data_IF_965248492898
#
_entry.id   IF_965248492898
#
_cell.length_a   1.000
_cell.length_b   1.000
_cell.length_c   1.000
_cell.angle_alpha   90.00
_cell.angle_beta   90.00
_cell.angle_gamma   90.00
#
_symmetry.space_group_name_H-M   'P 1'
#
loop_
_entity.id
_entity.type
_entity.pdbx_description
1 polymer ?
#
# COMPACT_ATOMS: atom_id res chain seq x y z
N UNK A 1 -15.42 -11.37 -7.32
CA UNK A 1 -15.81 -10.91 -7.96
C UNK A 1 -16.30 -9.42 -6.79
N UNK A 2 -17.63 -9.43 -6.67
CA UNK A 2 -18.71 -9.07 -5.89
C UNK A 2 -19.37 -9.26 -4.95
N UNK A 3 -18.68 -10.06 -3.82
CA UNK A 3 -18.88 -11.14 -3.04
C UNK A 3 -18.11 -10.21 -1.76
N UNK A 4 -18.51 -9.66 -0.66
CA UNK A 4 -18.00 -8.91 0.34
C UNK A 4 -17.02 -10.31 1.05
N UNK A 5 -15.73 -9.44 0.98
CA UNK A 5 -14.62 -10.17 2.07
C UNK A 5 -15.42 -10.62 3.53
N UNK A 6 -15.24 -11.99 3.19
CA UNK A 6 -15.72 -12.79 4.75
C UNK A 6 -15.39 -12.57 6.16
N UNK A 7 -14.41 -11.56 5.65
CA UNK A 7 -12.92 -11.74 6.44
C UNK A 7 -12.78 -10.20 7.12
N UNK A 8 -13.27 -8.86 7.01
CA UNK A 8 -13.33 -7.71 6.99
C UNK A 8 -12.60 -7.28 8.06
N UNK A 9 -12.71 -7.60 9.53
CA UNK A 9 -11.93 -7.46 10.33
C UNK A 9 -10.36 -8.01 10.30
N UNK A 10 -10.00 -9.14 9.56
CA UNK A 10 -8.57 -9.74 9.41
C UNK A 10 -8.25 -8.35 8.62
N UNK A 11 -8.80 -8.12 7.41
CA UNK A 11 -7.88 -6.73 6.38
C UNK A 11 -7.78 -5.53 7.04
N UNK A 12 -8.63 -5.14 7.90
CA UNK A 12 -8.46 -4.23 8.90
C UNK A 12 -7.81 -3.85 9.88
N UNK A 13 -7.22 -5.37 10.74
CA UNK A 13 -6.14 -5.03 11.68
C UNK A 13 -4.72 -5.35 10.59
N UNK A 14 -4.93 -6.19 9.59
CA UNK A 14 -3.57 -6.28 9.14
C UNK A 14 -3.49 -4.90 8.08
N UNK A 15 -4.01 -3.73 7.64
CA UNK A 15 -3.88 -2.60 7.57
C UNK A 15 -3.45 -1.67 8.54
N UNK A 16 -4.11 -1.88 9.80
CA UNK A 16 -3.35 -1.11 10.78
C UNK A 16 -2.01 -1.25 11.43
N UNK A 17 -1.75 -2.78 11.06
CA UNK A 17 -0.15 -3.26 11.40
C UNK A 17 1.03 -2.81 9.93
N UNK A 18 -0.11 -2.85 9.34
CA UNK A 18 1.04 -2.29 7.55
C UNK A 18 1.20 -0.97 7.97
N UNK A 19 0.46 0.20 8.51
CA UNK A 19 0.50 1.44 8.68
C UNK A 19 1.73 1.53 9.86
N UNK A 20 1.51 1.13 10.92
CA UNK A 20 1.98 0.59 12.01
C UNK A 20 3.55 0.57 12.18
N UNK A 21 3.78 -0.27 11.04
CA UNK A 21 5.30 -1.47 10.86
C UNK A 21 5.97 -0.22 9.91
N UNK A 22 5.66 0.29 9.08
CA UNK A 22 6.37 0.92 8.00
C UNK A 22 6.35 2.03 8.88
N UNK A 23 5.40 2.81 10.09
CA UNK A 23 5.97 4.18 10.63
C UNK A 23 7.67 3.80 11.80
N UNK A 24 6.95 2.00 12.30
CA UNK A 24 8.10 1.97 13.03
C UNK A 24 9.73 1.74 12.53
N UNK A 25 9.15 1.79 11.20
CA UNK A 25 10.37 1.31 10.37
C UNK A 25 11.09 2.27 9.67
N UNK A 26 10.23 3.60 9.71
CA UNK A 26 10.44 4.97 9.61
C UNK A 26 11.79 5.48 10.74
N UNK A 27 11.11 4.96 11.99
CA UNK A 27 11.90 5.76 13.36
C UNK A 27 12.74 5.17 13.60
N UNK A 28 13.04 3.80 13.40
CA UNK A 28 13.96 2.86 13.17
C UNK A 28 15.18 3.79 12.51
N UNK A 29 14.74 3.97 11.31
CA UNK A 29 15.87 4.12 10.48
C UNK A 29 16.84 5.67 10.86
N UNK A 30 16.20 6.64 11.16
CA UNK A 30 15.92 8.01 11.77
C UNK A 30 16.53 8.22 12.74
N UNK A 31 16.44 7.42 13.51
CA UNK A 31 17.07 7.08 15.28
C UNK A 31 18.44 5.90 14.92
N UNK A 32 18.57 5.38 14.01
CA UNK A 32 19.67 5.25 13.62
C UNK A 32 20.73 5.75 13.07
N UNK A 33 20.33 6.71 11.58
CA UNK A 33 21.00 7.52 11.68
C UNK A 33 21.65 9.11 12.57
N UNK A 34 20.60 8.99 13.22
CA UNK A 34 20.89 9.91 14.57
C UNK A 34 22.15 9.55 15.54
N UNK A 35 22.20 7.98 15.91
CA UNK A 35 23.77 7.44 16.50
C UNK A 35 24.29 7.43 15.71
N UNK A 36 24.97 7.01 14.43
CA UNK A 36 25.67 7.14 13.80
C UNK A 36 26.72 8.84 13.69
N UNK A 37 25.71 9.68 13.21
CA UNK A 37 26.20 11.11 13.29
C UNK A 37 26.52 11.43 14.87
N UNK A 38 25.81 11.30 15.79
CA UNK A 38 26.47 11.81 17.32
C UNK A 38 27.58 11.31 17.77
N UNK A 39 27.55 9.28 17.27
CA UNK A 39 28.93 8.74 17.54
C UNK A 39 30.18 9.20 16.90
N UNK A 40 30.30 9.07 15.75
CA UNK A 40 30.96 9.89 14.87
C UNK A 40 31.50 11.19 15.31
N UNK A 41 30.74 12.25 15.53
CA UNK A 41 30.68 13.21 15.90
C UNK A 41 31.81 13.74 17.72
N UNK A 42 31.94 12.47 18.29
CA UNK A 42 32.45 12.92 19.67
C UNK A 42 33.76 13.66 19.05
N UNK A 43 34.44 14.60 19.44
CA UNK A 43 35.49 15.30 19.52
C UNK A 43 36.49 15.10 20.40
N UNK A 44 37.73 15.08 19.96
CA UNK A 44 38.70 14.32 21.06
C UNK A 44 39.18 15.48 22.12
N UNK A 45 38.57 16.76 21.97
CA UNK A 45 38.55 18.02 22.59
C UNK A 45 37.78 18.49 23.82
N UNK A 46 37.69 18.20 25.16
CA UNK A 46 37.64 19.09 26.15
C UNK A 46 37.14 20.59 26.31
N UNK A 47 35.24 20.54 26.15
CA UNK A 47 34.39 21.11 26.87
C UNK A 47 33.67 20.53 27.28
N UNK A 48 32.85 21.10 28.26
CA UNK A 48 32.24 20.35 29.60
C UNK A 48 30.73 20.01 29.49
N UNK A 49 30.71 19.31 27.90
CA UNK A 49 29.29 18.50 27.27
C UNK A 49 29.10 16.91 27.89
N UNK A 50 28.19 16.97 28.75
CA UNK A 50 27.69 15.36 29.53
C UNK A 50 27.27 14.20 28.30
N UNK A 51 27.09 14.89 27.38
CA UNK A 51 26.79 14.30 26.06
C UNK A 51 28.18 13.56 25.11
N UNK A 52 28.98 14.37 25.07
CA UNK A 52 30.67 14.28 24.51
C UNK A 52 30.89 12.62 25.32
N UNK A 53 31.14 12.92 26.83
CA UNK A 53 31.17 12.35 27.64
C UNK A 53 31.10 10.73 27.96
N UNK A 54 29.46 10.89 27.62
CA UNK A 54 29.03 9.26 27.59
C UNK A 54 29.18 9.26 26.43
N UNK A 55 28.82 9.71 25.59
CA UNK A 55 29.64 9.11 23.72
C UNK A 55 30.85 8.69 23.72
N UNK A 56 31.93 8.79 24.46
CA UNK A 56 33.21 8.64 24.62
C UNK A 56 33.01 7.46 25.28
N UNK A 57 32.69 7.43 26.82
CA UNK A 57 32.36 5.93 27.49
C UNK A 57 31.80 4.83 26.21
N UNK A 58 31.06 5.30 25.75
CA UNK A 58 29.94 4.17 24.61
C UNK A 58 31.17 3.82 23.43
N UNK A 59 32.19 4.23 23.26
CA UNK A 59 33.14 3.99 22.85
C UNK A 59 34.09 2.69 23.11
N UNK A 60 34.19 3.06 24.64
CA UNK A 60 35.08 2.60 25.06
C UNK A 60 34.56 1.44 25.48
N UNK A 61 33.37 1.13 25.64
CA UNK A 61 32.47 -0.04 25.32
C UNK A 61 31.96 -0.99 24.72
N UNK A 62 33.09 -0.51 23.65
CA UNK A 62 33.06 -1.41 22.41
C UNK A 62 31.54 -0.93 21.19
N UNK A 63 30.83 0.02 22.22
CA UNK A 63 29.52 0.67 20.94
C UNK A 63 29.96 1.42 19.90
N UNK A 64 31.15 1.38 19.70
CA UNK A 64 31.88 2.67 18.70
C UNK A 64 30.86 2.50 17.02
N UNK A 65 30.12 1.87 16.87
CA UNK A 65 29.56 1.18 15.71
C UNK A 65 27.94 0.67 15.74
N UNK A 66 27.14 1.30 15.32
CA UNK A 66 25.20 1.53 15.05
C UNK A 66 24.94 -0.22 15.13
N UNK A 67 25.70 -1.34 14.99
CA UNK A 67 25.46 -2.77 14.67
C UNK A 67 25.92 -3.52 16.24
N UNK A 68 26.85 -2.59 17.02
CA UNK A 68 26.94 -3.32 18.03
C UNK A 68 26.18 -2.47 19.22
N UNK A 69 25.55 -1.18 18.83
CA UNK A 69 24.46 -1.00 19.53
C UNK A 69 23.66 -1.42 19.74
N UNK A 70 22.81 -2.11 18.13
CA UNK A 70 21.84 -2.42 18.42
C UNK A 70 21.98 -3.90 18.62
N UNK A 71 22.87 -4.68 18.73
CA UNK A 71 22.95 -5.94 19.02
C UNK A 71 23.20 -5.86 20.41
N UNK A 72 23.02 -5.21 21.04
CA UNK A 72 22.99 -4.67 23.16
C UNK A 72 21.44 -4.63 23.31
N UNK A 73 20.79 -4.14 22.23
CA UNK A 73 19.03 -4.12 22.62
C UNK A 73 18.22 -5.56 22.26
N UNK A 74 18.93 -6.65 21.82
CA UNK A 74 18.70 -8.01 22.23
C UNK A 74 18.18 -8.37 22.84
N UNK A 75 19.57 -7.85 23.91
CA UNK A 75 19.10 -8.77 25.60
C UNK A 75 18.02 -7.66 26.18
N UNK A 76 17.24 -7.16 25.41
CA UNK A 76 16.24 -6.35 27.05
C UNK A 76 15.14 -7.67 26.76
N UNK A 77 14.87 -7.62 28.22
CA UNK A 77 13.86 -8.59 28.28
C UNK A 77 13.06 -8.86 27.32
N UNK A 78 11.82 -7.80 26.55
CA UNK A 78 10.80 -8.04 25.62
C UNK A 78 10.95 -8.58 24.04
N UNK A 79 12.37 -8.50 24.12
CA UNK A 79 13.01 -8.97 23.13
C UNK A 79 13.40 -10.50 23.30
N UNK A 80 13.74 -10.64 24.11
CA UNK A 80 14.34 -12.50 25.01
C UNK A 80 13.40 -13.00 24.89
N UNK A 81 12.14 -12.69 25.40
CA UNK A 81 10.66 -13.30 25.30
C UNK A 81 9.58 -14.06 24.92
N UNK A 82 9.92 -13.89 23.58
CA UNK A 82 9.62 -14.00 22.46
C UNK A 82 9.98 -16.06 22.47
N UNK A 83 9.10 -16.63 22.60
CA UNK A 83 9.58 -18.21 22.37
C UNK A 83 9.66 -18.66 20.75
N UNK A 84 8.99 -17.68 20.41
CA UNK A 84 8.42 -17.90 18.79
C UNK A 84 9.63 -17.48 17.76
N UNK A 85 10.61 -18.53 17.06
CA UNK A 85 11.32 -18.45 16.50
C UNK A 85 11.03 -17.84 14.88
N UNK A 86 9.89 -17.74 15.05
CA UNK A 86 9.90 -17.00 13.63
C UNK A 86 9.58 -15.57 13.84
N UNK A 87 9.46 -15.04 15.20
CA UNK A 87 9.28 -13.79 15.46
C UNK A 87 10.23 -13.31 16.06
N UNK A 88 11.41 -13.57 16.05
CA UNK A 88 12.85 -13.47 16.90
C UNK A 88 12.73 -11.98 16.25
N UNK A 89 13.18 -10.72 17.27
CA UNK A 89 13.51 -9.46 17.09
C UNK A 89 14.87 -9.25 17.34
N UNK A 90 15.58 -8.89 15.52
CA UNK A 90 16.52 -8.39 15.26
C UNK A 90 17.09 -7.64 14.57
N UNK A 91 17.42 -6.01 15.53
CA UNK A 91 17.51 -4.85 14.92
C UNK A 91 18.48 -4.93 13.80
N UNK A 92 19.64 -5.73 13.68
CA UNK A 92 20.39 -6.29 12.94
C UNK A 92 19.72 -6.82 11.13
N UNK A 93 18.65 -7.05 11.33
CA UNK A 93 18.02 -7.53 10.45
C UNK A 93 16.56 -7.09 10.26
N UNK A 94 16.73 -5.71 9.81
CA UNK A 94 15.52 -4.73 9.95
C UNK A 94 14.83 -5.15 8.94
N UNK A 95 14.90 -5.42 7.76
CA UNK A 95 13.86 -6.01 6.24
C UNK A 95 13.12 -7.46 7.36
N UNK A 96 13.66 -8.05 8.31
CA UNK A 96 12.98 -9.12 8.61
C UNK A 96 12.27 -8.79 10.26
N UNK A 97 12.56 -7.96 11.07
CA UNK A 97 12.13 -7.50 11.86
C UNK A 97 11.01 -6.39 11.68
N UNK A 98 10.98 -5.84 10.41
CA UNK A 98 9.84 -4.57 9.95
C UNK A 98 9.16 -5.51 9.22
N UNK A 99 9.08 -6.44 8.77
CA UNK A 99 8.55 -7.14 7.81
C UNK A 99 7.02 -6.85 7.43
N UNK A 100 6.25 -7.28 7.17
CA UNK A 100 4.73 -7.25 7.18
C UNK A 100 4.08 -8.54 7.95
N UNK A 101 3.30 -8.85 8.54
CA UNK A 101 2.84 -10.08 9.72
C UNK A 101 2.56 -11.36 8.72
N UNK A 102 2.86 -12.37 8.79
CA UNK A 102 2.79 -13.71 7.76
C UNK A 102 1.26 -13.64 7.91
N UNK A 103 0.57 -13.59 8.85
CA UNK A 103 -0.55 -13.79 9.41
C UNK A 103 -1.69 -12.53 7.97
N UNK A 104 -0.92 -11.84 7.38
CA UNK A 104 -1.72 -10.73 6.33
C UNK A 104 -1.65 -10.86 5.09
N UNK A 105 -0.52 -12.38 4.64
CA UNK A 105 -0.92 -13.09 3.37
C UNK A 105 -2.22 -12.76 2.74
N UNK A 106 -2.46 -12.81 1.37
CA UNK A 106 -3.37 -13.06 0.71
C UNK A 106 -3.89 -14.50 1.40
N UNK A 107 -5.55 -14.81 1.46
CA UNK A 107 -5.62 -16.43 1.52
C UNK A 107 -5.16 -17.21 0.20
N UNK A 108 -4.61 -18.60 0.60
CA UNK A 108 -4.47 -19.55 -0.57
C UNK A 108 -5.30 -19.21 -1.89
N UNK A 109 -5.08 -19.53 -2.97
CA UNK A 109 -5.76 -19.04 -4.64
C UNK A 109 -6.96 -20.34 -4.30
N UNK A 110 -6.71 -21.42 -3.97
CA UNK A 110 -7.10 -22.71 -4.09
C UNK A 110 -8.20 -22.92 -2.70
N UNK A 111 -8.17 -22.30 -1.66
CA UNK A 111 -8.53 -22.27 -0.42
C UNK A 111 -7.39 -23.13 0.72
N UNK A 112 -8.14 -23.24 1.83
CA UNK A 112 -7.70 -24.41 2.62
C UNK A 112 -8.83 -25.41 2.94
N UNK A 113 -8.50 -26.38 3.93
CA UNK A 113 -8.78 -27.45 3.97
C UNK A 113 -8.91 -27.55 5.75
N UNK A 114 -9.91 -27.11 6.82
CA UNK A 114 -9.42 -26.88 8.44
C UNK A 114 -10.66 -28.35 9.01
N UNK A 115 -9.84 -29.26 9.55
CA UNK A 115 -10.58 -30.17 10.71
C UNK A 115 -11.34 -29.85 11.19
N UNK A 116 -12.46 -29.89 11.41
CA UNK A 116 -13.49 -29.21 12.65
C UNK A 116 -13.32 -29.34 13.90
N UNK A 117 -11.83 -29.74 14.47
CA UNK A 117 -11.62 -30.30 15.56
C UNK A 117 -10.26 -30.06 16.03
N UNK A 118 -9.36 -29.48 15.74
CA UNK A 118 -7.90 -29.29 15.68
C UNK A 118 -7.05 -27.81 15.05
N UNK A 119 -8.10 -26.78 14.91
CA UNK A 119 -7.29 -25.58 14.78
C UNK A 119 -6.58 -25.77 13.36
N UNK A 120 -6.37 -26.64 12.50
CA UNK A 120 -5.16 -27.40 11.70
C UNK A 120 -5.80 -27.10 10.37
N UNK A 121 -5.50 -25.64 9.63
CA UNK A 121 -5.74 -26.05 8.38
C UNK A 121 -4.86 -26.17 7.48
N UNK A 122 -5.36 -26.61 6.23
CA UNK A 122 -4.01 -27.29 5.13
C UNK A 122 -4.64 -26.44 4.14
N UNK A 123 -3.53 -26.63 3.09
CA UNK A 123 -3.99 -25.54 1.74
C UNK A 123 -4.26 -26.38 0.31
N UNK A 124 -5.61 -26.31 0.10
CA UNK A 124 -5.91 -26.89 -1.15
C UNK A 124 -4.90 -27.03 -1.77
N UNK A 125 -4.11 -27.94 -2.71
CA UNK A 125 -4.11 -28.45 -4.17
C UNK A 125 -4.93 -28.26 -5.31
N UNK A 126 -4.42 -27.42 -6.35
CA UNK A 126 -4.69 -27.14 -7.38
C UNK A 126 -5.62 -28.36 -8.45
N UNK A 127 -5.31 -29.55 -8.33
CA UNK A 127 -5.61 -30.84 -9.00
C UNK A 127 -6.49 -31.18 -7.40
N UNK A 128 -7.17 -31.06 -6.73
CA UNK A 128 -8.03 -31.11 -5.98
C UNK A 128 -9.04 -30.26 -6.43
N UNK A 129 -8.75 -28.69 -6.49
CA UNK A 129 -9.71 -27.78 -6.56
C UNK A 129 -10.27 -27.65 -7.78
N UNK A 130 -9.84 -28.08 -9.09
CA UNK A 130 -10.00 -28.26 -10.43
C UNK A 130 -11.05 -29.39 -10.48
N UNK A 131 -10.68 -30.59 -9.63
CA UNK A 131 -11.65 -31.68 -9.45
C UNK A 131 -13.25 -31.52 -8.68
N UNK A 132 -13.28 -30.41 -7.90
CA UNK A 132 -14.52 -30.27 -7.18
C UNK A 132 -15.40 -29.12 -8.16
N UNK A 133 -16.22 -29.90 -8.45
CA UNK A 133 -17.10 -29.66 -9.76
C UNK A 133 -17.99 -28.63 -8.75
N UNK A 134 -18.04 -27.92 -7.44
CA UNK A 134 -19.11 -26.87 -7.10
C UNK A 134 -18.87 -25.52 -6.93
N UNK A 135 -18.17 -25.04 -8.01
CA UNK A 135 -17.56 -23.45 -8.54
C UNK A 135 -18.19 -23.65 -9.70
N UNK A 136 -18.55 -22.37 -9.27
CA UNK A 136 -19.57 -21.76 -11.19
C UNK A 136 -18.43 -21.97 -12.03
N UNK A 137 -18.54 -21.98 -13.20
CA UNK A 137 -17.66 -21.75 -14.11
C UNK A 137 -17.96 -19.88 -14.71
N UNK A 138 -16.57 -19.15 -14.90
CA UNK A 138 -16.74 -18.07 -15.25
C UNK A 138 -17.08 -18.01 -16.70
N UNK A 139 -17.67 -16.79 -17.32
CA UNK A 139 -17.90 -16.64 -18.64
C UNK A 139 -16.89 -15.84 -19.29
N UNK A 140 -16.18 -16.34 -19.42
CA UNK A 140 -14.47 -15.43 -20.15
C UNK A 140 -14.61 -15.19 -21.74
N UNK A 141 -14.30 -14.20 -22.56
CA UNK A 141 -14.49 -13.37 -23.40
C UNK A 141 -13.20 -13.97 -24.06
N UNK A 142 -12.21 -13.53 -23.15
CA UNK A 142 -10.81 -13.44 -23.55
C UNK A 142 -10.39 -14.00 -22.61
N UNK A 143 -9.42 -14.97 -23.65
CA UNK A 143 -8.49 -16.07 -22.21
C UNK A 143 -6.89 -15.70 -22.30
N UNK A 144 -6.59 -14.45 -23.01
CA UNK A 144 -5.17 -14.33 -23.05
C UNK A 144 -4.91 -13.78 -21.67
N UNK A 145 -3.72 -13.92 -21.57
CA UNK A 145 -3.10 -12.66 -20.53
C UNK A 145 -3.30 -11.87 -20.67
N UNK A 146 -3.59 -10.89 -19.40
CA UNK A 146 -2.81 -9.22 -19.88
C UNK A 146 -1.88 -9.24 -18.60
N UNK A 147 -0.73 -7.95 -19.27
CA UNK A 147 0.25 -7.78 -18.46
C UNK A 147 -0.09 -6.17 -18.02
N UNK A 148 -0.47 -5.98 -16.21
CA UNK A 148 -1.04 -5.20 -15.27
C UNK A 148 0.25 -4.20 -14.98
N UNK A 149 1.08 -3.51 -15.71
CA UNK A 149 2.44 -2.60 -14.88
C UNK A 149 1.80 -1.55 -13.28
N UNK A 150 1.81 -2.24 -12.50
CA UNK A 150 1.62 -0.97 -11.45
C UNK A 150 2.67 0.34 -10.60
N UNK A 151 2.27 0.90 -10.09
CA UNK A 151 3.33 1.74 -9.44
C UNK A 151 2.18 1.61 -7.92
N UNK A 152 3.07 1.07 -6.92
CA UNK A 152 2.60 1.53 -5.49
C UNK A 152 3.44 2.02 -4.86
N UNK A 153 2.46 2.47 -3.66
CA UNK A 153 3.40 3.40 -2.57
C UNK A 153 4.41 2.71 -1.81
N UNK A 154 5.70 2.22 -1.86
CA UNK A 154 6.29 1.91 -0.56
C UNK A 154 7.07 2.83 0.04
N UNK A 155 6.60 2.87 1.66
CA UNK A 155 7.15 4.22 2.55
C UNK A 155 8.10 3.58 3.37
N UNK A 156 8.96 2.10 3.04
CA UNK A 156 10.57 1.54 3.74
C UNK A 156 11.37 1.87 2.30
N UNK A 157 11.08 1.99 1.07
CA UNK A 157 11.89 1.52 -0.10
C UNK A 157 12.71 2.62 0.12
N UNK A 158 12.54 3.84 0.53
CA UNK A 158 13.71 4.69 0.70
C UNK A 158 14.85 4.78 1.33
N UNK A 159 14.79 3.13 2.29
CA UNK A 159 15.85 3.10 3.48
C UNK A 159 16.56 1.84 3.26
N UNK A 160 15.72 1.01 1.78
CA UNK A 160 15.89 -0.09 1.83
C UNK A 160 16.73 -0.76 0.24
N UNK A 161 16.92 1.18 -0.18
CA UNK A 161 17.14 0.94 -1.63
C UNK A 161 18.71 -0.15 -2.07
N UNK A 162 19.48 0.51 -0.83
CA UNK A 162 20.81 -0.31 -1.14
C UNK A 162 20.86 -1.74 -0.88
N UNK A 163 19.52 -1.85 -0.05
CA UNK A 163 19.88 -3.45 0.08
C UNK A 163 19.30 -4.56 -0.94
N UNK A 164 18.05 -3.83 -1.67
CA UNK A 164 17.33 -4.22 -2.85
C UNK A 164 17.73 -3.92 -4.37
N UNK A 165 19.07 -3.98 -4.47
CA UNK A 165 18.93 -3.31 -5.82
C UNK A 165 18.47 -2.47 -6.78
N UNK A 166 18.23 -1.17 -6.66
CA UNK A 166 17.11 -0.13 -6.76
C UNK A 166 15.85 -0.78 -7.69
N UNK A 167 15.28 -1.42 -6.98
CA UNK A 167 13.71 -1.87 -7.22
C UNK A 167 12.47 -0.70 -6.60
N UNK A 168 13.23 0.38 -6.23
CA UNK A 168 12.18 1.50 -5.96
C UNK A 168 12.98 2.22 -6.57
N UNK A 169 12.02 3.42 -6.65
CA UNK A 169 12.26 4.66 -7.63
C UNK A 169 12.32 6.05 -6.32
N UNK A 170 12.83 6.85 -6.38
CA UNK A 170 12.27 8.43 -5.59
C UNK A 170 11.24 8.69 -6.79
N UNK A 171 9.99 8.97 -5.62
CA UNK A 171 9.02 9.85 -5.81
C UNK A 171 8.93 11.08 -5.76
N UNK A 172 8.79 12.34 -5.97
CA UNK A 172 8.44 13.61 -5.55
C UNK A 172 7.45 13.84 -4.60
N UNK A 173 6.40 12.86 -5.07
CA UNK A 173 4.87 12.63 -3.99
C UNK A 173 5.08 11.77 -2.94
N UNK A 174 5.99 11.05 -2.99
CA UNK A 174 5.81 10.09 -1.92
C UNK A 174 6.67 9.14 -1.71
N UNK A 175 8.44 9.98 -1.63
CA UNK A 175 9.49 9.96 -1.52
C UNK A 175 9.82 8.45 -2.14
N UNK A 176 9.37 7.34 -1.87
CA UNK A 176 9.85 6.08 -2.87
C UNK A 176 8.70 5.14 -3.33
N UNK A 177 8.63 4.63 -4.42
CA UNK A 177 7.68 3.75 -4.97
C UNK A 177 8.05 2.69 -5.97
N UNK A 178 7.51 1.69 -6.01
CA UNK A 178 7.50 0.33 -6.23
C UNK A 178 6.95 -0.20 -7.56
N UNK A 179 7.42 -0.15 -8.47
CA UNK A 179 6.87 -0.46 -10.04
C UNK A 179 6.92 -2.25 -10.02
N UNK A 180 5.44 -2.79 -10.28
CA UNK A 180 5.14 -4.33 -10.44
C UNK A 180 4.40 -4.84 -11.29
N UNK A 181 5.13 -5.64 -12.30
CA UNK A 181 4.47 -6.04 -13.46
C UNK A 181 3.58 -7.41 -12.98
N UNK A 182 2.07 -7.37 -13.24
CA UNK A 182 1.52 -8.82 -12.73
C UNK A 182 0.83 -9.29 -13.99
N UNK A 183 1.35 -11.03 -14.12
CA UNK A 183 0.91 -11.04 -14.96
C UNK A 183 -0.40 -11.43 -14.42
N UNK A 184 -2.12 -11.04 -15.23
CA UNK A 184 -3.34 -11.77 -15.42
C UNK A 184 -3.69 -12.70 -16.01
N UNK A 185 -4.28 -13.85 -15.48
CA UNK A 185 -4.81 -14.71 -16.56
C UNK A 185 -6.06 -15.69 -15.72
N UNK A 186 -6.62 -15.98 -16.55
CA UNK A 186 -7.75 -17.40 -16.27
C UNK A 186 -7.52 -18.70 -15.94
N UNK A 187 -7.55 -19.54 -14.77
CA UNK A 187 -7.05 -20.59 -14.55
C UNK A 187 -8.34 -21.41 -14.26
N UNK A 188 -8.72 -22.49 -15.44
CA UNK A 188 -9.69 -23.15 -15.54
C UNK A 188 -10.91 -23.11 -15.72
N UNK A 189 -11.04 -21.78 -16.18
CA UNK A 189 -12.22 -20.72 -16.04
C UNK A 189 -12.94 -20.88 -14.78
N UNK A 190 -12.12 -20.84 -13.59
CA UNK A 190 -12.72 -20.91 -12.40
C UNK A 190 -11.83 -19.94 -11.66
N UNK A 191 -10.70 -19.30 -11.43
CA UNK A 191 -9.86 -18.47 -10.87
C UNK A 191 -9.46 -17.63 -11.81
N UNK A 192 -9.13 -16.37 -11.38
CA UNK A 192 -8.76 -14.87 -12.31
C UNK A 192 -7.62 -14.63 -11.47
N UNK A 193 -6.47 -15.17 -11.42
CA UNK A 193 -5.09 -15.06 -10.77
C UNK A 193 -3.95 -13.91 -11.47
N UNK A 194 -3.54 -13.35 -10.50
CA UNK A 194 -2.66 -11.95 -10.92
C UNK A 194 -1.21 -12.84 -10.62
N UNK A 195 -0.38 -13.07 -10.62
CA UNK A 195 1.25 -13.46 -10.47
C UNK A 195 1.96 -12.06 -10.54
N UNK A 196 2.78 -11.87 -9.92
CA UNK A 196 4.19 -10.91 -9.90
C UNK A 196 5.15 -11.59 -10.67
N UNK A 197 5.56 -10.73 -11.66
CA UNK A 197 6.74 -11.30 -12.97
C UNK A 197 8.25 -11.02 -11.97
N UNK A 198 7.94 -10.44 -11.13
CA UNK A 198 9.51 -9.79 -10.30
C UNK A 198 9.45 -9.75 -9.13
N UNK A 199 8.82 -11.19 -8.61
CA UNK A 199 8.50 -11.37 -7.01
C UNK A 199 9.77 -11.50 -6.39
N UNK A 200 9.72 -10.42 -5.15
CA UNK A 200 10.82 -10.74 -4.09
C UNK A 200 10.65 -10.98 -3.26
N UNK A 201 10.67 -12.26 -2.41
CA UNK A 201 10.36 -12.58 -0.66
C UNK A 201 10.50 -11.71 0.05
N UNK A 202 11.63 -10.86 -0.01
CA UNK A 202 12.56 -9.68 0.95
C UNK A 202 11.20 -8.68 1.26
N UNK A 203 10.55 -7.75 0.21
CA UNK A 203 9.73 -7.06 -0.39
C UNK A 203 8.57 -7.29 -0.54
N UNK A 204 8.05 -8.59 -1.34
CA UNK A 204 6.83 -8.49 -1.31
C UNK A 204 5.94 -9.89 -0.84
N UNK A 205 5.05 -9.02 -0.20
CA UNK A 205 4.26 -9.90 0.85
C UNK A 205 3.11 -11.63 0.05
N UNK A 206 2.96 -11.38 -1.19
CA UNK A 206 2.81 -12.33 -2.20
C UNK A 206 3.03 -12.56 -3.58
N UNK A 207 3.36 -13.66 -3.95
CA UNK A 207 4.20 -13.97 -5.22
C UNK A 207 2.27 -14.28 -6.51
N UNK A 208 1.47 -14.58 -5.73
CA UNK A 208 0.24 -14.52 -6.74
C UNK A 208 -0.60 -13.75 -5.81
N UNK A 209 -2.20 -13.68 -6.35
CA UNK A 209 -3.12 -12.75 -5.85
C UNK A 209 -4.24 -13.60 -6.69
N UNK A 210 -5.42 -12.95 -6.48
CA UNK A 210 -6.88 -12.79 -7.14
C UNK A 210 -6.65 -11.93 -7.87
N UNK A 211 -7.39 -11.45 -9.30
CA UNK A 211 -7.53 -9.93 -9.68
C UNK A 211 -8.58 -9.13 -8.75
N UNK A 212 -9.21 -9.89 -7.97
CA UNK A 212 -9.98 -8.85 -6.78
C UNK A 212 -9.20 -8.32 -6.21
N UNK A 213 -8.64 -8.95 -5.63
CA UNK A 213 -7.53 -8.68 -4.12
C UNK A 213 -6.57 -7.39 -5.44
N UNK A 214 -5.82 -7.48 -6.29
CA UNK A 214 -5.22 -6.72 -7.17
C UNK A 214 -5.82 -5.39 -7.15
N UNK A 215 -7.26 -5.17 -7.59
CA UNK A 215 -8.38 -4.24 -7.67
C UNK A 215 -8.48 -3.48 -6.31
N UNK A 216 -8.32 -3.98 -4.93
CA UNK A 216 -8.34 -3.65 -3.97
C UNK A 216 -7.31 -2.73 -2.88
N UNK A 217 -6.46 -3.49 -3.70
CA UNK A 217 -4.47 -3.16 -3.12
C UNK A 217 -4.53 -1.76 -4.15
N UNK A 218 -4.89 -2.20 -5.91
CA UNK A 218 -4.62 -0.98 -5.80
C UNK A 218 -6.03 0.34 -6.03
N UNK A 219 -6.73 0.08 -5.40
CA UNK A 219 -7.83 1.25 -5.11
C UNK A 219 -7.69 1.95 -3.65
N UNK A 220 -6.89 1.28 -2.87
CA UNK A 220 -6.30 1.74 -1.71
C UNK A 220 -4.79 2.66 -1.77
N UNK A 221 -3.91 1.72 -2.62
CA UNK A 221 -2.83 3.03 -2.97
C UNK A 221 -3.60 4.12 -4.05
N UNK A 222 -4.28 4.15 -4.19
CA UNK A 222 -4.73 5.32 -5.04
C UNK A 222 -5.43 6.29 -4.32
N UNK A 223 -6.37 6.04 -3.27
CA UNK A 223 -6.83 6.66 -3.08
C UNK A 223 -5.72 7.54 -1.69
N UNK A 224 -4.82 6.79 -1.25
CA UNK A 224 -3.49 7.22 -0.46
C UNK A 224 -3.39 8.47 -1.56
N UNK A 225 -2.22 7.48 -2.86
CA UNK A 225 -1.56 8.84 -3.83
C UNK A 225 -2.50 10.29 -4.35
N UNK A 226 -4.07 9.83 -4.05
CA UNK A 226 -4.93 10.72 -4.47
C UNK A 226 -4.62 12.11 -3.65
N UNK A 227 -5.23 11.40 -2.37
CA UNK A 227 -4.88 12.43 -1.49
C UNK A 227 -3.71 13.53 -1.13
N UNK A 228 -2.57 12.77 -1.00
CA UNK A 228 -1.02 13.97 -1.34
C UNK A 228 -1.46 14.30 -2.16
N UNK A 229 -1.69 13.66 -3.70
CA UNK A 229 -1.45 14.75 -5.21
C UNK A 229 -2.07 16.10 -4.89
N UNK A 230 -3.49 15.71 -4.09
CA UNK A 230 -4.51 16.94 -3.68
C UNK A 230 -4.04 17.72 -3.30
N UNK A 231 -3.75 17.39 -1.81
CA UNK A 231 -2.60 17.87 -0.49
C UNK A 231 -1.74 19.30 -1.31
N UNK A 232 -0.65 18.33 -2.68
CA UNK A 232 0.13 19.05 -3.04
C UNK A 232 0.02 20.32 -3.56
N UNK A 233 -1.17 20.07 -4.63
CA UNK A 233 -2.07 21.19 -5.48
C UNK A 233 -2.46 22.06 -4.59
N UNK A 234 -3.37 21.88 -3.04
CA UNK A 234 -3.88 23.02 -2.73
C UNK A 234 -3.00 23.93 -1.72
N UNK A 235 -1.81 23.31 -1.60
CA UNK A 235 -0.86 24.08 -1.28
C UNK A 235 -0.28 25.20 -2.19
N UNK A 236 -0.19 25.11 -3.13
CA UNK A 236 0.13 25.93 -4.64
C UNK A 236 -1.27 27.24 -4.59
N UNK A 237 -2.80 26.77 -4.46
CA UNK A 237 -3.67 27.04 -4.76
C UNK A 237 -3.94 28.18 -3.53
N UNK A 238 -3.53 27.57 -2.10
CA UNK A 238 -4.04 28.72 -0.70
C UNK A 238 -3.87 29.75 -0.38
N UNK A 239 -2.53 30.44 -1.76
CA UNK A 239 -2.40 31.64 -1.18
C UNK A 239 -2.65 33.06 -2.44
N UNK A 240 -4.15 33.49 -1.85
CA UNK A 240 -4.20 34.91 -2.58
C UNK A 240 -2.86 35.86 -2.59
N UNK A 241 -2.56 36.41 -3.45
CA UNK A 241 -1.53 37.48 -3.84
C UNK A 241 -0.33 37.09 -4.22
N UNK A 242 -0.46 36.83 -5.96
CA UNK A 242 0.55 37.67 -7.08
C UNK A 242 2.34 37.12 -6.05
N UNK A 243 2.53 36.00 -5.45
CA UNK A 243 3.97 35.33 -5.50
C UNK A 243 3.68 33.65 -6.36
N UNK A 244 4.42 33.72 -7.42
CA UNK A 244 4.89 32.56 -7.95
C UNK A 244 5.54 31.39 -6.83
N UNK A 245 4.65 30.62 -6.32
CA UNK A 245 5.44 30.09 -5.23
C UNK A 245 6.76 29.10 -5.87
N UNK A 246 7.74 29.06 -5.78
CA UNK A 246 8.81 28.51 -6.34
C UNK A 246 9.03 27.08 -5.78
N UNK A 247 8.51 26.17 -6.74
CA UNK A 247 8.40 24.70 -6.78
C UNK A 247 7.01 24.32 -6.93
N UNK A 248 6.53 25.28 -6.82
CA UNK A 248 4.47 25.03 -7.62
C UNK A 248 4.78 24.18 -9.01
N UNK A 249 5.32 24.85 -10.31
CA UNK A 249 5.16 24.56 -11.33
C UNK A 249 5.51 22.72 -11.09
N UNK A 250 6.78 22.76 -10.39
CA UNK A 250 7.23 21.46 -10.38
C UNK A 250 6.20 20.40 -9.59
N UNK A 251 5.77 20.95 -8.47
CA UNK A 251 4.88 20.07 -7.99
C UNK A 251 3.88 19.31 -8.87
N UNK A 252 3.24 20.67 -9.76
CA UNK A 252 2.21 20.06 -10.84
C UNK A 252 2.53 19.27 -11.50
N UNK A 253 3.65 19.31 -11.81
CA UNK A 253 4.32 18.48 -13.42
C UNK A 253 3.80 16.98 -12.61
N UNK A 254 4.98 16.84 -11.28
CA UNK A 254 4.76 15.69 -10.51
C UNK A 254 2.99 14.91 -10.44
N UNK A 255 1.90 16.09 -10.26
CA UNK A 255 0.87 15.56 -10.10
C UNK A 255 0.44 14.95 -11.21
N UNK A 256 0.82 15.66 -12.45
CA UNK A 256 0.44 15.22 -13.59
C UNK A 256 1.10 14.10 -14.27
N UNK A 257 2.49 13.52 -14.14
CA UNK A 257 2.73 12.84 -14.06
C UNK A 257 2.61 11.12 -13.45
N UNK A 258 2.27 11.18 -12.30
CA UNK A 258 1.22 10.77 -11.51
C UNK A 258 -0.12 10.11 -11.81
N UNK A 259 -1.03 10.95 -12.45
CA UNK A 259 -2.05 11.18 -13.29
C UNK A 259 -1.99 10.43 -14.21
N UNK A 260 -1.43 10.73 -14.75
CA UNK A 260 -1.24 9.72 -16.68
C UNK A 260 -0.51 8.38 -16.54
N UNK A 261 0.33 8.35 -15.47
CA UNK A 261 0.40 7.08 -14.83
C UNK A 261 -0.79 5.99 -14.43
N UNK A 262 -1.27 6.59 -13.55
CA UNK A 262 -2.57 5.38 -12.74
C UNK A 262 -3.38 5.86 -13.74
N UNK A 263 -3.53 6.84 -14.67
CA UNK A 263 -4.48 6.76 -15.65
C UNK A 263 -4.15 5.49 -16.94
N UNK A 264 -3.01 5.24 -16.99
CA UNK A 264 -2.60 4.07 -17.91
C UNK A 264 -2.91 2.86 -17.09
N UNK A 265 -2.56 2.55 -15.96
CA UNK A 265 -2.78 1.43 -14.95
C UNK A 265 -4.28 1.43 -15.27
N UNK A 266 -5.08 1.84 -14.69
CA UNK A 266 -6.26 2.02 -14.66
C UNK A 266 -7.13 1.28 -15.85
N UNK A 267 -6.64 1.67 -17.50
CA UNK A 267 -6.76 1.52 -18.58
C UNK A 267 -6.56 -0.28 -18.31
N UNK A 268 -5.44 -0.62 -17.82
CA UNK A 268 -5.02 -1.88 -18.34
C UNK A 268 -5.93 -2.70 -17.15
N UNK A 269 -6.41 -2.55 -15.83
CA UNK A 269 -7.34 -2.80 -15.32
C UNK A 269 -8.80 -3.56 -15.67
N UNK A 270 -9.31 -1.95 -16.28
CA UNK A 270 -10.65 -1.93 -17.19
C UNK A 270 -10.51 -2.89 -18.43
N UNK A 271 -9.40 -3.14 -18.83
CA UNK A 271 -8.90 -4.13 -20.20
C UNK A 271 -9.13 -5.34 -19.73
N UNK A 272 -8.41 -5.63 -18.72
CA UNK A 272 -8.66 -7.02 -17.71
C UNK A 272 -10.16 -7.31 -17.42
N UNK A 273 -10.41 -6.71 -16.28
CA UNK A 273 -11.64 -6.58 -15.78
C UNK A 273 -12.98 -7.30 -17.27
N UNK A 274 -12.85 -6.83 -18.41
CA UNK A 274 -13.43 -6.63 -19.10
C UNK A 274 -13.67 -8.08 -20.23
N UNK A 275 -12.55 -8.90 -19.79
CA UNK A 275 -11.87 -10.45 -20.54
C UNK A 275 -13.28 -11.36 -19.68
N UNK A 276 -13.68 -11.15 -18.71
CA UNK A 276 -15.08 -11.99 -18.39
C UNK A 276 -16.34 -11.45 -18.47
N UNK A 277 -17.16 -11.90 -19.01
CA UNK A 277 -18.25 -11.29 -18.84
C UNK A 277 -19.06 -11.59 -16.96
N UNK A 278 -19.32 -10.29 -16.74
CA UNK A 278 -20.22 -10.47 -15.54
C UNK A 278 -21.77 -9.65 -15.48
N UNK A 279 -22.33 -9.33 -16.84
CA UNK A 279 -23.64 -8.97 -16.85
C UNK A 279 -23.64 -7.21 -17.01
N UNK A 280 -25.05 -7.17 -16.84
CA UNK A 280 -24.69 -5.44 -17.80
C UNK A 280 -24.71 -4.21 -16.23
N UNK A 281 -24.91 -5.09 -15.14
CA UNK A 281 -24.94 -4.71 -13.97
C UNK A 281 -23.68 -4.22 -13.26
N UNK A 282 -22.74 -5.47 -13.34
CA UNK A 282 -21.54 -6.08 -13.09
C UNK A 282 -20.68 -5.09 -13.80
N UNK A 283 -20.62 -3.64 -14.00
CA UNK A 283 -19.67 -3.11 -14.57
C UNK A 283 -18.34 -3.04 -13.38
N UNK A 284 -17.10 -2.51 -13.41
CA UNK A 284 -16.14 -2.07 -12.99
C UNK A 284 -16.00 -0.50 -12.29
N UNK A 285 -17.14 0.04 -12.49
CA UNK A 285 -17.41 1.72 -11.42
C UNK A 285 -18.15 0.81 -10.43
N UNK A 286 -19.43 -0.11 -10.92
CA UNK A 286 -20.01 -0.52 -9.22
C UNK A 286 -18.86 -1.52 -8.94
N UNK A 287 -18.12 -2.21 -9.24
CA UNK A 287 -17.23 -2.59 -8.20
C UNK A 287 -16.26 -1.33 -7.36
N UNK A 288 -16.16 -0.55 -7.94
CA UNK A 288 -15.53 1.00 -7.43
C UNK A 288 -16.61 1.18 -6.31
N UNK A 289 -17.92 1.53 -6.50
CA UNK A 289 -18.64 2.00 -5.72
C UNK A 289 -18.65 1.28 -4.32
N UNK A 290 -18.91 -0.32 -4.87
CA UNK A 290 -19.26 -1.34 -4.12
C UNK A 290 -17.92 -1.03 -2.71
N UNK A 291 -16.45 -1.03 -3.55
CA UNK A 291 -15.59 -0.35 -2.39
C UNK A 291 -15.50 0.53 -1.51
N UNK A 292 -16.11 1.53 -2.32
CA UNK A 292 -16.43 2.85 -1.61
C UNK A 292 -17.38 3.18 -0.97
N UNK A 293 -18.24 1.87 -0.54
CA UNK A 293 -19.21 1.86 0.30
C UNK A 293 -19.04 1.06 1.85
N UNK A 294 -18.02 0.76 1.82
CA UNK A 294 -17.59 -0.26 2.69
C UNK A 294 -16.22 0.28 3.47
N UNK A 295 -16.38 -0.03 4.85
CA UNK A 295 -15.16 -0.64 5.33
C UNK A 295 -13.88 -1.49 4.71
N UNK A 296 -12.60 -1.19 4.50
CA UNK A 296 -11.95 -0.50 5.12
C UNK A 296 -11.83 1.24 4.38
N UNK A 297 -12.36 0.75 2.67
CA UNK A 297 -12.39 1.80 1.79
C UNK A 297 -13.18 3.11 1.89
N UNK A 298 -14.39 2.91 2.44
CA UNK A 298 -15.34 4.12 2.75
C UNK A 298 -14.56 5.00 3.42
N UNK A 299 -13.88 5.42 4.85
CA UNK A 299 -13.13 5.99 5.84
C UNK A 299 -12.13 6.29 4.55
N UNK A 300 -11.48 5.81 3.89
CA UNK A 300 -10.20 6.03 3.20
C UNK A 300 -10.34 7.16 1.96
N UNK A 301 -11.76 6.91 1.01
CA UNK A 301 -12.41 7.63 -0.06
C UNK A 301 -12.98 9.19 0.55
N UNK A 302 -13.28 8.84 1.53
CA UNK A 302 -13.78 10.15 2.01
C UNK A 302 -13.09 10.91 2.42
N UNK A 303 -12.24 10.51 3.74
CA UNK A 303 -10.54 11.30 3.23
C UNK A 303 -9.91 11.69 2.57
N UNK A 304 -10.28 11.00 1.19
CA UNK A 304 -9.16 11.45 0.01
C UNK A 304 -9.75 12.39 -0.91
N UNK A 305 -11.31 12.06 -0.51
CA UNK A 305 -11.92 13.36 -1.13
C UNK A 305 -12.41 14.97 -0.76
N UNK A 306 -11.97 14.79 0.76
CA UNK A 306 -12.84 15.90 1.47
C UNK A 306 -11.89 17.18 1.11
N UNK A 307 -13.37 17.47 1.18
CA UNK A 307 -13.16 19.33 0.04
C UNK A 307 -13.31 19.59 -1.39
N UNK A 308 -13.38 18.27 -1.85
CA UNK A 308 -13.62 18.24 -3.88
C UNK A 308 -14.97 18.58 -3.41
N UNK A 309 -15.43 19.34 -4.56
CA UNK A 309 -16.20 20.01 -4.49
C UNK A 309 -16.72 20.52 -6.25
N UNK A 310 -16.07 19.96 -7.25
CA UNK A 310 -15.60 20.16 -9.05
C UNK A 310 -15.94 18.82 -9.31
N UNK A 311 -16.35 17.83 -8.80
CA UNK A 311 -17.03 16.65 -9.07
C UNK A 311 -18.62 16.14 -8.78
N UNK A 312 -18.77 16.19 -9.95
CA UNK A 312 -20.14 16.22 -9.89
C UNK A 312 -20.79 15.31 -9.18
N UNK A 313 -22.06 15.60 -8.05
CA UNK A 313 -22.13 14.93 -7.08
C UNK A 313 -21.83 15.04 -5.61
N UNK A 314 -19.89 15.40 -5.89
CA UNK A 314 -19.65 15.69 -4.48
C UNK A 314 -20.10 16.59 -3.64
N UNK A 315 -21.00 17.54 -4.42
CA UNK A 315 -21.39 18.76 -3.64
C UNK A 315 -22.62 18.25 -2.16
N UNK A 316 -23.05 16.93 -2.42
CA UNK A 316 -24.22 16.61 -1.52
C UNK A 316 -23.62 15.36 -0.50
N UNK A 317 -22.32 15.46 -0.19
CA UNK A 317 -21.62 14.77 0.78
C UNK A 317 -21.35 15.68 1.70
N UNK A 318 -21.69 17.28 1.63
CA UNK A 318 -21.43 18.07 2.58
C UNK A 318 -22.72 17.87 3.59
N UNK A 319 -23.97 17.43 3.47
CA UNK A 319 -24.98 17.38 4.34
C UNK A 319 -24.88 15.77 4.91
N UNK A 320 -23.89 15.56 4.98
CA UNK A 320 -23.61 13.97 5.57
C UNK A 320 -23.02 14.10 6.48
N UNK A 321 -23.22 13.21 7.98
CA UNK A 321 -22.73 12.85 8.91
C UNK A 321 -22.72 11.44 9.17
N UNK A 322 -22.82 10.82 8.55
CA UNK A 322 -22.78 9.29 8.50
C UNK A 322 -23.27 8.57 8.03
N UNK A 323 -22.35 6.90 8.10
CA UNK A 323 -21.77 6.31 6.55
C UNK A 323 -22.79 5.87 5.22
N UNK A 324 -24.31 5.79 6.04
CA UNK A 324 -25.36 5.97 5.19
C UNK A 324 -26.07 6.60 4.39
N UNK A 325 -25.60 8.07 4.58
CA UNK A 325 -25.81 9.10 3.87
C UNK A 325 -25.18 9.07 2.77
N UNK A 326 -23.96 9.24 3.24
CA UNK A 326 -22.90 8.85 1.78
C UNK A 326 -23.05 7.76 0.96
N UNK A 327 -23.13 7.10 1.82
CA UNK A 327 -23.38 5.50 0.70
C UNK A 327 -24.95 6.19 -0.43
N UNK A 328 -25.68 6.41 0.15
CA UNK A 328 -27.08 7.05 -0.88
C UNK A 328 -26.55 7.68 -1.76
N UNK A 329 -25.80 8.80 -1.77
CA UNK A 329 -25.20 9.24 -2.80
C UNK A 329 -23.86 8.85 -3.54
N UNK A 330 -23.56 7.64 -3.23
CA UNK A 330 -22.69 7.30 -3.83
C UNK A 330 -23.12 6.37 -4.73
N UNK A 331 -24.25 5.50 -4.43
CA UNK A 331 -25.00 4.96 -5.15
C UNK A 331 -25.49 5.43 -6.78
N UNK A 332 -26.46 6.76 -6.21
CA UNK A 332 -26.76 7.64 -6.82
C UNK A 332 -25.84 8.08 -8.14
N UNK A 333 -24.07 8.02 -7.88
CA UNK A 333 -23.46 8.66 -8.54
C UNK A 333 -23.20 7.45 -10.27
N UNK A 334 -23.31 8.17 -11.03
CA UNK A 334 -23.71 6.99 -12.29
C UNK A 334 -21.96 7.59 -13.14
N UNK A 335 -21.38 8.03 -12.96
CA UNK A 335 -19.54 8.04 -12.92
C UNK A 335 -18.64 7.35 -12.72
N UNK A 336 -17.32 7.14 -13.47
CA UNK A 336 -16.30 6.16 -12.78
C UNK A 336 -15.90 7.01 -12.03
N UNK A 337 -15.66 6.87 -10.82
CA UNK A 337 -15.38 7.30 -9.58
C UNK A 337 -13.56 7.66 -9.76
N UNK A 338 -12.50 6.53 -10.20
CA UNK A 338 -11.46 7.28 -10.64
C UNK A 338 -11.11 7.98 -11.70
N UNK A 339 -12.11 7.55 -12.77
CA UNK A 339 -11.81 8.55 -13.80
C UNK A 339 -11.64 10.23 -13.52
N UNK A 340 -13.12 10.56 -13.24
CA UNK A 340 -13.43 11.67 -12.35
C UNK A 340 -12.33 12.35 -11.30
N UNK A 341 -11.81 11.35 -10.49
CA UNK A 341 -10.32 11.89 -9.45
C UNK A 341 -9.66 12.64 -10.70
N UNK A 342 -9.45 11.53 -10.85
CA UNK A 342 -8.25 11.58 -11.87
C UNK A 342 -7.93 12.94 -12.86
N UNK A 343 -9.30 13.31 -13.86
CA UNK A 343 -9.53 14.23 -14.21
C UNK A 343 -9.94 15.51 -13.04
N UNK A 344 -10.32 15.63 -12.42
CA UNK A 344 -9.91 16.78 -11.23
C UNK A 344 -8.56 17.14 -10.93
N UNK A 345 -7.84 16.16 -10.74
CA UNK A 345 -6.70 16.33 -10.49
C UNK A 345 -5.80 16.84 -11.82
N UNK A 346 -5.95 16.57 -13.08
CA UNK A 346 -5.67 16.88 -14.06
C UNK A 346 -5.99 18.07 -14.63
N UNK A 347 -6.91 18.88 -14.15
CA UNK A 347 -7.90 20.00 -14.39
C UNK A 347 -7.21 21.11 -13.21
N UNK A 348 -7.14 20.55 -11.96
CA UNK A 348 -6.22 21.38 -10.83
C UNK A 348 -4.69 21.86 -11.47
N UNK A 349 -3.62 20.66 -11.66
CA UNK A 349 -2.69 20.70 -12.04
C UNK A 349 -2.40 21.79 -13.39
N UNK A 350 -3.57 21.99 -13.90
CA UNK A 350 -3.28 23.00 -15.67
C UNK A 350 -3.66 24.31 -15.44
N UNK A 351 -4.14 24.47 -14.18
CA UNK A 351 -4.69 26.13 -13.97
C UNK A 351 -4.08 26.60 -13.02
N UNK A 352 -3.19 26.04 -13.11
CA UNK A 352 -1.33 26.72 -12.02
C UNK A 352 -0.31 26.76 -13.25
#
# INVERSE_FOLDING_TARGET
>A
MFEDSLCSGCYEQCRKYRKWIDIKFVEYHNQKNKYEKEIQNVRKSSNNDDDQKFYQKLKEKDYSSVEKFLESLNHCNLVQSNSDQTNKIKFNEPLKTFSPSTYCKTCPLYGVNCRNNSGNCTHIKENVFTRQNNLDTIKILDTSPTSIDIEMIDHRGQYIQEDVKNLFKESYLFKSVRDQNWICRFIHNKLDECKLNDFNPKIDTDESITFKVLIERWLQDFLEGYKQSKKKIDLCTIKEENKCIEGCKGKCEYVGKWVEKKTTEWGKIKEHFNKQDRGKEYHIAYKVRMCFEQEPFFSAFINAIKGDKDIEGFEKFASCEHQDCYNRFIRDINHDFITKLLESLKTKAKTE
#
